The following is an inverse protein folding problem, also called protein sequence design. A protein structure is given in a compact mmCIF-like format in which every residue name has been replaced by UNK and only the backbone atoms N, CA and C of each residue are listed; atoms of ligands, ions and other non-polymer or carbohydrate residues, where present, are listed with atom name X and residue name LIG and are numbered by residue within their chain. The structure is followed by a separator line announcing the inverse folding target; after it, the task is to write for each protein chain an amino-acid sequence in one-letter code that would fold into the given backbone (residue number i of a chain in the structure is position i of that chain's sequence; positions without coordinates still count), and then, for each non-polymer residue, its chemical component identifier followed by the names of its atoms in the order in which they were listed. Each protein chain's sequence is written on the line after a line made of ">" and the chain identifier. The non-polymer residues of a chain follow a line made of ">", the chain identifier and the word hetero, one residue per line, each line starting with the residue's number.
data_IF_083951203226
#
_entry.id   IF_083951203226
#
_cell.length_a   1.000
_cell.length_b   1.000
_cell.length_c   1.000
_cell.angle_alpha   90.00
_cell.angle_beta   90.00
_cell.angle_gamma   90.00
#
_symmetry.space_group_name_H-M   'P 1'
#
loop_
_entity.id
_entity.type
_entity.pdbx_description
1 polymer ?
#
# COMPACT_ATOMS: atom_id res chain seq x y z
N UNK A 1 21.32 -12.83 -1.52
CA UNK A 1 21.01 -13.44 0.46
C UNK A 1 22.13 -12.78 1.16
N UNK A 2 23.39 -13.38 0.87
CA UNK A 2 24.61 -13.60 1.83
C UNK A 2 25.05 -11.81 1.91
N UNK A 3 25.13 -10.95 0.38
CA UNK A 3 25.21 -9.53 0.31
C UNK A 3 23.98 -8.57 1.66
N UNK A 4 22.43 -9.42 1.50
CA UNK A 4 21.26 -8.67 2.52
C UNK A 4 21.99 -8.93 3.76
N UNK A 5 22.87 -10.08 3.83
CA UNK A 5 22.95 -10.82 5.50
C UNK A 5 23.87 -10.00 6.09
N UNK A 6 25.20 -10.06 5.37
CA UNK A 6 26.05 -9.34 5.55
C UNK A 6 26.71 -7.75 5.83
N UNK A 7 25.08 -6.74 5.42
CA UNK A 7 25.95 -5.44 5.40
C UNK A 7 25.15 -5.06 6.57
N UNK A 8 25.06 -5.64 7.74
CA UNK A 8 24.79 -5.40 8.94
C UNK A 8 23.47 -4.29 9.10
N UNK A 9 22.91 -4.17 8.31
CA UNK A 9 21.89 -3.86 7.98
C UNK A 9 20.21 -4.09 9.08
N UNK A 10 19.82 -2.69 9.88
CA UNK A 10 19.01 -2.98 11.05
C UNK A 10 17.37 -3.18 10.64
N UNK A 11 17.24 -2.60 9.14
CA UNK A 11 16.01 -2.48 8.38
C UNK A 11 16.53 -2.80 7.05
N UNK A 12 15.53 -3.33 6.65
CA UNK A 12 15.47 -3.93 5.06
C UNK A 12 13.80 -3.31 4.50
N UNK A 13 14.06 -2.18 3.70
CA UNK A 13 13.32 -1.73 2.95
C UNK A 13 12.78 -2.55 1.33
N UNK A 14 11.87 -3.21 1.50
CA UNK A 14 11.87 -3.67 0.07
C UNK A 14 10.46 -3.25 -0.42
N UNK A 15 11.12 -2.99 -2.22
CA UNK A 15 10.21 -2.00 -3.16
C UNK A 15 9.89 -3.24 -3.99
N UNK A 16 9.61 -4.27 -3.77
CA UNK A 16 8.63 -5.09 -5.00
C UNK A 16 7.74 -4.70 -5.25
N UNK A 17 6.72 -4.43 -4.63
CA UNK A 17 5.34 -4.21 -4.61
C UNK A 17 4.51 -5.01 -4.40
N UNK A 18 3.55 -4.72 -4.06
CA UNK A 18 2.57 -5.38 -3.01
C UNK A 18 1.63 -6.19 -4.24
N UNK A 19 1.44 -7.45 -4.14
CA UNK A 19 1.47 -8.53 -3.00
C UNK A 19 2.86 -9.15 -2.87
N UNK A 20 3.64 -8.54 -3.98
CA UNK A 20 4.84 -9.58 -4.17
C UNK A 20 6.32 -9.41 -3.04
N UNK A 21 5.86 -8.65 -2.41
CA UNK A 21 6.62 -8.12 -1.86
C UNK A 21 6.43 -8.73 -0.35
N UNK A 22 5.01 -8.71 0.07
CA UNK A 22 4.77 -9.80 1.33
C UNK A 22 5.25 -10.78 1.64
N UNK A 23 4.88 -11.52 -0.14
CA UNK A 23 5.21 -12.79 -0.08
C UNK A 23 6.58 -13.03 -0.16
N UNK A 24 7.65 -12.14 -0.54
CA UNK A 24 8.87 -12.75 -0.83
C UNK A 24 9.31 -12.63 0.67
N UNK A 25 8.85 -10.98 1.15
CA UNK A 25 9.69 -11.29 2.81
C UNK A 25 9.11 -12.89 3.78
N UNK A 26 7.74 -12.84 3.31
CA UNK A 26 7.43 -14.53 4.10
C UNK A 26 8.44 -15.41 3.66
N UNK A 27 8.58 -15.81 2.25
CA UNK A 27 9.55 -16.79 1.95
C UNK A 27 10.35 -17.13 1.76
N UNK A 28 11.32 -16.07 2.93
CA UNK A 28 12.58 -15.68 2.95
C UNK A 28 12.74 -15.44 4.31
N UNK A 29 11.54 -15.62 5.15
CA UNK A 29 11.97 -15.49 6.53
C UNK A 29 12.90 -15.90 7.71
N UNK A 30 12.65 -17.07 7.22
CA UNK A 30 13.84 -17.67 8.03
C UNK A 30 15.45 -18.00 7.38
N UNK A 31 15.37 -17.32 6.29
CA UNK A 31 17.08 -16.51 5.84
C UNK A 31 17.25 -15.55 6.40
N UNK A 32 16.47 -14.84 6.30
CA UNK A 32 16.67 -12.79 6.46
C UNK A 32 16.99 -12.58 7.71
N UNK A 33 18.12 -12.30 8.23
CA UNK A 33 19.26 -12.21 9.63
C UNK A 33 18.41 -10.83 10.28
N UNK A 34 17.93 -9.69 9.07
CA UNK A 34 17.54 -8.23 9.32
C UNK A 34 16.66 -8.49 10.21
N UNK A 35 16.64 -8.04 11.69
CA UNK A 35 15.06 -8.33 12.22
C UNK A 35 13.92 -7.37 11.91
N UNK A 36 13.97 -5.91 11.11
CA UNK A 36 12.99 -5.98 11.03
C UNK A 36 13.07 -5.70 8.98
N UNK A 37 11.91 -5.83 8.75
CA UNK A 37 11.78 -6.17 7.05
C UNK A 37 10.31 -5.53 6.76
N UNK A 38 10.43 -4.45 5.99
CA UNK A 38 9.09 -3.53 5.77
C UNK A 38 9.15 -3.45 4.07
N UNK A 39 8.05 -3.92 3.88
CA UNK A 39 7.59 -3.91 2.63
C UNK A 39 7.05 -2.00 2.33
N UNK A 40 7.75 -1.13 1.60
CA UNK A 40 7.66 -0.06 1.05
C UNK A 40 6.58 -0.05 -0.14
N UNK A 41 6.37 -0.94 -0.83
CA UNK A 41 5.24 -0.40 -2.11
C UNK A 41 6.21 0.44 -2.73
N UNK A 42 5.40 1.00 -3.70
CA UNK A 42 5.32 2.47 -4.34
C UNK A 42 6.41 3.84 -4.35
N UNK A 43 6.23 3.96 -2.56
CA UNK A 43 6.85 5.35 -1.83
C UNK A 43 8.52 5.66 -2.13
N UNK A 44 9.28 4.17 -2.58
CA UNK A 44 10.46 4.31 -2.77
C UNK A 44 10.91 5.31 -4.31
N UNK A 45 9.90 4.71 -4.95
CA UNK A 45 9.61 5.27 -6.17
C UNK A 45 9.39 6.83 -6.60
N UNK A 46 8.58 7.16 -5.45
CA UNK A 46 8.50 8.70 -4.83
C UNK A 46 9.51 9.31 -4.82
N UNK A 47 10.01 8.91 -3.67
CA UNK A 47 11.35 9.25 -3.25
C UNK A 47 12.51 9.22 -4.08
N UNK A 48 13.11 8.35 -5.14
CA UNK A 48 13.62 8.44 -6.45
C UNK A 48 13.68 9.44 -7.18
N UNK A 49 12.23 9.69 -7.46
CA UNK A 49 11.81 10.53 -8.34
C UNK A 49 11.55 9.94 -9.94
N UNK A 50 11.14 8.41 -9.58
CA UNK A 50 10.46 7.92 -11.03
C UNK A 50 9.30 7.99 -11.07
N UNK A 51 8.58 8.29 -9.92
CA UNK A 51 6.84 8.46 -9.94
C UNK A 51 6.66 9.56 -9.30
N UNK A 52 6.04 10.26 -9.92
CA UNK A 52 5.83 11.67 -9.67
C UNK A 52 4.47 11.77 -8.88
N UNK A 53 4.34 12.48 -7.26
CA UNK A 53 3.76 12.69 -6.45
C UNK A 53 1.99 13.05 -7.24
N UNK A 54 1.02 12.39 -6.05
CA UNK A 54 -0.38 13.40 -6.58
C UNK A 54 -0.08 15.34 -6.52
N UNK A 55 -0.64 15.14 -7.16
CA UNK A 55 -0.86 17.14 -7.04
C UNK A 55 -1.18 17.67 -5.16
N UNK A 56 -0.94 18.66 -4.85
CA UNK A 56 -1.09 18.97 -3.78
C UNK A 56 -2.57 18.92 -3.33
N UNK A 57 -3.26 19.30 -3.76
CA UNK A 57 -5.10 18.88 -4.02
C UNK A 57 -5.71 18.00 -3.97
N UNK A 58 -4.93 16.81 -4.28
CA UNK A 58 -5.78 15.39 -4.46
C UNK A 58 -5.15 14.81 -2.44
N UNK A 59 -3.83 15.26 -2.31
CA UNK A 59 -2.80 14.98 -1.17
C UNK A 59 -3.79 16.09 0.28
N UNK A 60 -3.89 17.09 -0.02
CA UNK A 60 -4.87 18.24 1.05
C UNK A 60 -6.08 17.30 1.30
N UNK A 61 -6.71 16.71 0.36
CA UNK A 61 -8.22 16.13 0.69
C UNK A 61 -8.07 14.57 0.46
N UNK A 62 -7.06 14.08 0.93
CA UNK A 62 -6.92 12.76 1.21
C UNK A 62 -7.48 11.95 -0.24
N UNK A 63 -7.48 12.46 -1.05
CA UNK A 63 -8.18 11.36 -2.96
C UNK A 63 -6.87 10.98 -3.47
N UNK A 64 -5.35 10.69 -3.15
CA UNK A 64 -4.66 9.97 -3.71
C UNK A 64 -5.00 9.24 -4.14
N UNK A 65 -6.09 8.51 -3.70
CA UNK A 65 -5.59 7.52 -4.25
C UNK A 65 -6.94 7.28 -5.25
N UNK A 66 -7.59 8.41 -5.18
CA UNK A 66 -8.47 8.72 -6.65
C UNK A 66 -7.44 9.33 -8.20
N UNK A 67 -6.58 9.79 -7.56
CA UNK A 67 -5.26 10.45 -8.60
C UNK A 67 -4.74 9.06 -9.39
N UNK A 68 -4.24 8.50 -8.26
CA UNK A 68 -3.77 6.71 -8.61
C UNK A 68 -4.41 6.21 -9.69
N UNK A 69 -5.94 6.69 -9.48
CA UNK A 69 -6.95 5.27 -10.06
C UNK A 69 -7.26 6.30 -11.73
N UNK A 70 -6.99 7.19 -11.85
CA UNK A 70 -7.17 7.95 -12.73
C UNK A 70 -5.55 7.89 -13.89
N UNK A 71 -4.81 8.07 -13.34
CA UNK A 71 -3.56 7.94 -13.92
C UNK A 71 -3.14 6.11 -13.95
N UNK A 72 -3.73 5.18 -13.20
CA UNK A 72 -3.14 3.82 -13.09
C UNK A 72 -4.07 3.23 -13.72
N UNK A 73 -4.90 2.76 -14.69
CA UNK A 73 -5.92 2.06 -15.03
C UNK A 73 -5.80 1.00 -14.89
N UNK A 74 -4.74 0.49 -15.11
CA UNK A 74 -4.40 -1.47 -14.73
C UNK A 74 -4.56 -1.80 -13.26
N UNK A 75 -4.83 -1.01 -12.23
CA UNK A 75 -4.76 -0.58 -10.76
C UNK A 75 -6.38 -0.74 -10.65
N UNK A 76 -7.14 -0.39 -11.25
CA UNK A 76 -9.25 -0.04 -11.15
C UNK A 76 -9.60 -1.16 -10.53
N UNK A 77 -9.21 -2.56 -10.77
CA UNK A 77 -10.15 -3.55 -9.75
C UNK A 77 -9.69 -3.83 -8.49
N UNK A 78 -8.35 -3.09 -8.08
CA UNK A 78 -8.12 -3.26 -6.36
C UNK A 78 -8.64 -2.25 -5.87
N UNK A 79 -8.59 -0.88 -6.70
CA UNK A 79 -9.14 0.16 -5.99
C UNK A 79 -10.50 0.02 -6.04
N UNK A 80 -11.47 -0.05 -6.60
CA UNK A 80 -12.60 -0.21 -6.61
C UNK A 80 -13.39 -0.44 -5.45
N UNK A 81 -12.36 -1.92 -4.86
CA UNK A 81 -13.20 -2.22 -3.42
C UNK A 81 -12.90 -1.09 -2.61
N UNK A 82 -12.35 0.02 -2.40
CA UNK A 82 -12.46 0.90 -1.36
C UNK A 82 -13.68 1.91 -1.48
N UNK A 83 -14.30 2.14 -2.43
CA UNK A 83 -15.38 2.83 -2.62
C UNK A 83 -16.45 1.80 -2.86
N UNK A 84 -16.61 0.51 -2.78
CA UNK A 84 -17.76 -0.58 -2.30
C UNK A 84 -17.27 -0.82 -0.95
N UNK A 85 -16.31 -0.89 -0.28
CA UNK A 85 -16.39 -0.84 1.11
C UNK A 85 -16.97 -0.21 1.85
N UNK A 86 -16.46 1.40 1.30
CA UNK A 86 -16.97 2.66 1.89
C UNK A 86 -18.49 2.79 2.22
N UNK A 87 -19.33 2.32 0.86
CA UNK A 87 -20.69 2.27 0.52
C UNK A 87 -21.35 0.94 1.63
N UNK A 88 -20.57 0.04 1.35
CA UNK A 88 -21.47 -1.25 2.68
C UNK A 88 -21.53 -0.96 4.24
N UNK A 89 -20.13 -0.04 4.49
CA UNK A 89 -20.16 0.32 5.92
C UNK A 89 -21.20 1.43 5.93
N UNK A 90 -21.38 2.18 4.98
CA UNK A 90 -22.48 3.93 5.35
C UNK A 90 -23.66 2.95 5.27
N UNK A 91 -23.97 2.06 4.60
CA UNK A 91 -25.15 1.33 4.31
C UNK A 91 -25.72 0.63 5.56
N UNK A 92 -24.51 -0.50 6.21
CA UNK A 92 -24.65 -1.11 7.67
C UNK A 92 -25.27 0.18 8.89
N UNK A 93 -24.41 1.11 8.65
CA UNK A 93 -24.39 2.67 9.40
C UNK A 93 -25.82 3.44 9.33
N UNK A 94 -26.19 3.61 8.13
CA UNK A 94 -27.78 3.53 7.85
C UNK A 94 -28.78 2.37 8.43
N UNK A 95 -28.84 1.30 7.91
CA UNK A 95 -29.37 0.08 8.83
C UNK A 95 -29.60 0.13 10.26
N UNK A 96 -28.08 0.24 10.74
CA UNK A 96 -28.28 -0.19 12.29
C UNK A 96 -28.74 0.82 13.31
N UNK A 97 -29.06 2.37 12.51
CA UNK A 97 -29.41 3.32 12.95
C UNK A 97 -31.64 3.42 13.33
N UNK A 98 -31.41 2.85 12.07
CA UNK A 98 -33.20 2.27 11.66
C UNK A 98 -34.01 1.20 12.44
N UNK A 99 -32.70 0.70 13.12
CA UNK A 99 -33.50 -0.10 14.51
C UNK A 99 -33.52 0.12 15.60
N UNK A 100 -32.69 1.09 15.73
CA UNK A 100 -32.62 1.95 17.53
C UNK A 100 -33.71 2.89 17.53
N UNK A 101 -34.97 3.24 16.61
CA UNK A 101 -35.73 4.34 16.85
C UNK A 101 -37.31 3.62 16.44
#
# INVERSE_FOLDING_TARGET
>A
MEDINSSSARILFVALGAPKQEFWIREHFGELQIPVRIGVGGSLDVIAGIKKRAPGFFIRFNLEWLYRLLTEPSRFKRQLTLPLFAISILVEGLKRNRFLS
#
